data_IF_572733551243
#
_entry.id   IF_572733551243
#
_cell.length_a   1.000
_cell.length_b   1.000
_cell.length_c   1.000
_cell.angle_alpha   90.00
_cell.angle_beta   90.00
_cell.angle_gamma   90.00
#
_symmetry.space_group_name_H-M   'P 1'
#
loop_
_entity.id
_entity.type
_entity.pdbx_description
1 polymer ?
#
# COMPACT_ATOMS: atom_id res chain seq x y z
N UNK A 1 11.34 -2.76 -66.70
CA UNK A 1 10.09 -2.79 -66.69
C UNK A 1 9.40 -1.50 -66.09
N UNK A 2 9.16 -0.38 -67.01
CA UNK A 2 8.87 0.93 -66.38
C UNK A 2 8.08 1.37 -66.79
N UNK A 3 7.07 2.32 -65.57
CA UNK A 3 5.58 3.02 -65.93
C UNK A 3 4.37 2.23 -67.19
N UNK A 4 2.85 2.57 -65.96
CA UNK A 4 2.75 3.93 -65.57
C UNK A 4 1.71 4.34 -65.07
N UNK A 5 1.76 5.58 -63.89
CA UNK A 5 0.41 6.50 -63.10
C UNK A 5 -0.19 6.90 -63.49
N UNK A 6 -1.43 6.47 -63.30
CA UNK A 6 -2.54 8.00 -64.10
C UNK A 6 -3.87 8.26 -62.66
N UNK A 7 -4.45 9.31 -62.72
CA UNK A 7 -4.91 9.77 -61.73
C UNK A 7 -6.23 10.19 -60.93
N UNK A 8 -6.56 10.29 -59.69
CA UNK A 8 -7.54 10.81 -59.79
C UNK A 8 -7.39 12.33 -58.67
N UNK A 9 -7.66 13.32 -59.48
CA UNK A 9 -9.17 14.61 -59.54
C UNK A 9 -9.93 14.76 -57.77
N UNK A 10 -9.50 16.10 -58.17
CA UNK A 10 -9.97 17.24 -57.15
C UNK A 10 -11.97 17.15 -57.36
N UNK A 11 -12.74 17.12 -56.60
CA UNK A 11 -14.23 17.43 -56.93
C UNK A 11 -14.47 18.30 -55.27
N UNK A 12 -14.56 19.59 -55.74
CA UNK A 12 -15.03 20.81 -54.67
C UNK A 12 -16.42 20.89 -54.65
N UNK A 13 -17.20 21.29 -53.36
CA UNK A 13 -18.66 22.06 -53.51
C UNK A 13 -19.25 21.43 -52.55
N UNK A 14 -20.83 21.78 -52.26
CA UNK A 14 -20.56 23.33 -51.16
C UNK A 14 -21.28 23.29 -49.72
N UNK A 15 -21.09 24.10 -49.20
CA UNK A 15 -21.68 24.52 -47.87
C UNK A 15 -23.08 24.71 -48.09
N UNK A 16 -23.98 24.38 -47.21
CA UNK A 16 -25.03 25.21 -46.82
C UNK A 16 -25.31 24.77 -44.99
N UNK A 17 -25.47 25.38 -44.73
CA UNK A 17 -25.83 25.79 -43.64
C UNK A 17 -27.25 25.85 -43.26
N UNK A 18 -28.39 24.99 -42.30
CA UNK A 18 -30.01 25.85 -41.96
C UNK A 18 -29.27 26.67 -40.53
N UNK A 19 -30.58 28.10 -40.82
CA UNK A 19 -30.58 28.62 -39.25
C UNK A 19 -31.65 28.28 -39.05
N UNK A 20 -32.72 27.94 -37.97
CA UNK A 20 -33.62 28.14 -37.26
C UNK A 20 -33.51 28.99 -35.72
N UNK A 21 -34.06 29.89 -35.36
CA UNK A 21 -33.86 30.73 -34.38
C UNK A 21 -35.31 30.37 -33.15
N UNK A 22 -35.74 30.80 -32.14
CA UNK A 22 -36.95 31.39 -31.17
C UNK A 22 -37.54 30.52 -30.66
N UNK A 23 -37.72 30.08 -29.63
CA UNK A 23 -37.65 30.64 -28.26
C UNK A 23 -38.47 29.96 -27.40
N UNK A 24 -37.60 30.35 -26.08
CA UNK A 24 -38.38 30.79 -24.77
C UNK A 24 -39.10 29.38 -23.57
N UNK A 25 -38.25 29.40 -22.70
CA UNK A 25 -39.06 28.40 -21.10
C UNK A 25 -39.57 27.88 -20.77
N UNK A 26 -38.91 26.65 -20.00
CA UNK A 26 -39.57 26.88 -18.58
C UNK A 26 -38.61 26.17 -17.37
N UNK A 27 -38.29 26.61 -16.16
CA UNK A 27 -38.58 26.05 -15.38
C UNK A 27 -36.74 25.11 -14.95
N UNK A 28 -36.48 25.86 -14.10
CA UNK A 28 -35.57 26.02 -12.81
C UNK A 28 -35.54 24.67 -12.09
N UNK A 29 -34.49 24.16 -11.92
CA UNK A 29 -34.16 23.70 -10.36
C UNK A 29 -32.05 23.10 -10.79
N UNK A 30 -31.89 24.30 -10.42
CA UNK A 30 -30.30 24.22 -9.96
C UNK A 30 -30.35 23.62 -8.64
N UNK A 31 -30.07 22.77 -8.54
CA UNK A 31 -29.47 21.81 -6.71
C UNK A 31 -28.15 23.19 -6.87
N UNK A 32 -28.19 23.82 -6.11
CA UNK A 32 -27.28 24.23 -5.47
C UNK A 32 -27.27 23.31 -4.47
N UNK A 33 -25.83 22.23 -4.33
CA UNK A 33 -25.59 21.59 -3.44
C UNK A 33 -24.36 22.64 -2.76
N UNK A 34 -25.14 23.00 -1.69
CA UNK A 34 -23.85 23.87 -0.71
C UNK A 34 -22.56 22.75 -0.20
N UNK A 35 -21.60 23.12 -0.53
CA UNK A 35 -20.33 22.07 -0.58
C UNK A 35 -19.11 22.42 1.00
N UNK A 36 -20.55 22.12 1.86
CA UNK A 36 -20.28 22.28 3.34
C UNK A 36 -21.36 20.83 3.92
N UNK A 37 -21.15 19.77 3.16
CA UNK A 37 -21.81 18.43 3.75
C UNK A 37 -20.58 17.71 4.14
N UNK A 38 -20.42 17.03 5.61
CA UNK A 38 -18.94 16.39 6.05
C UNK A 38 -19.23 15.34 5.59
N UNK A 39 -18.13 15.12 4.84
CA UNK A 39 -17.61 13.59 4.00
C UNK A 39 -18.27 12.51 5.11
N UNK A 40 -19.40 11.69 4.28
CA UNK A 40 -20.01 10.47 5.18
C UNK A 40 -18.48 9.73 6.02
N UNK A 41 -18.87 9.63 7.52
CA UNK A 41 -18.15 8.76 8.54
C UNK A 41 -18.14 7.26 7.73
N UNK A 42 -17.03 6.95 7.33
CA UNK A 42 -17.09 5.63 6.45
C UNK A 42 -17.02 4.33 7.31
N UNK A 43 -17.27 3.46 6.68
CA UNK A 43 -17.73 2.35 7.59
C UNK A 43 -15.92 1.77 7.41
N UNK A 44 -15.42 1.28 8.68
CA UNK A 44 -14.27 0.32 8.63
C UNK A 44 -14.57 -0.74 7.99
N UNK A 45 -13.55 -1.22 7.26
CA UNK A 45 -13.23 -2.46 6.90
C UNK A 45 -13.48 -3.62 8.03
N UNK A 46 -14.28 -4.82 8.08
CA UNK A 46 -14.68 -5.81 8.98
C UNK A 46 -13.19 -5.88 9.83
N UNK A 47 -13.04 -5.99 10.86
CA UNK A 47 -11.61 -6.12 12.08
C UNK A 47 -12.02 -7.60 12.34
N UNK A 48 -13.48 -8.53 12.38
CA UNK A 48 -13.53 -9.83 12.80
C UNK A 48 -14.28 -10.44 11.48
N UNK A 49 -14.29 -11.62 11.21
CA UNK A 49 -15.13 -12.58 10.55
C UNK A 49 -16.83 -12.26 10.80
N UNK A 50 -16.86 -12.40 11.98
CA UNK A 50 -18.48 -12.25 12.60
C UNK A 50 -18.90 -9.98 11.58
N UNK A 51 -18.00 -9.47 12.10
CA UNK A 51 -18.28 -7.99 11.59
C UNK A 51 -18.34 -8.33 9.92
N UNK A 52 -17.50 -8.85 9.40
CA UNK A 52 -17.36 -9.12 7.66
C UNK A 52 -18.50 -9.73 7.32
N UNK A 53 -18.91 -11.03 8.02
CA UNK A 53 -20.62 -11.71 7.59
C UNK A 53 -21.79 -10.56 7.86
N UNK A 54 -22.05 -9.74 8.85
CA UNK A 54 -22.73 -9.05 9.52
C UNK A 54 -22.85 -7.69 8.43
N UNK A 55 -21.29 -7.48 7.79
CA UNK A 55 -21.61 -6.49 6.58
C UNK A 55 -22.43 -6.97 5.46
N UNK A 56 -21.72 -8.31 4.98
CA UNK A 56 -22.18 -9.15 3.87
C UNK A 56 -23.36 -9.32 3.92
N UNK A 57 -24.23 -9.26 4.86
CA UNK A 57 -25.62 -9.62 5.33
C UNK A 57 -26.76 -8.38 4.97
N UNK A 58 -25.60 -7.59 4.99
CA UNK A 58 -26.40 -6.06 4.63
C UNK A 58 -26.24 -5.63 2.93
N UNK A 59 -25.70 -6.48 2.53
CA UNK A 59 -25.57 -6.21 1.08
C UNK A 59 -26.93 -7.13 0.11
N UNK A 60 -26.95 -6.03 -0.97
CA UNK A 60 -28.73 -6.98 -1.56
C UNK A 60 -28.10 -7.77 -2.49
N UNK A 61 -28.58 -8.94 -2.45
CA UNK A 61 -27.97 -10.35 -3.18
C UNK A 61 -28.45 -10.22 -4.83
N UNK A 62 -28.74 -9.33 -5.08
CA UNK A 62 -29.74 -9.15 -6.45
C UNK A 62 -28.64 -7.95 -7.54
N UNK A 63 -27.13 -7.47 -6.87
CA UNK A 63 -26.20 -7.21 -7.42
C UNK A 63 -25.09 -8.05 -7.21
N UNK A 64 -24.43 -8.38 -8.34
CA UNK A 64 -23.13 -9.22 -8.22
C UNK A 64 -22.47 -8.37 -7.33
N UNK A 65 -22.35 -9.57 -5.89
CA UNK A 65 -21.37 -9.41 -5.06
C UNK A 65 -20.33 -8.68 -5.16
N UNK A 66 -20.13 -7.10 -4.78
CA UNK A 66 -18.92 -6.69 -5.31
C UNK A 66 -17.72 -7.24 -4.11
N UNK A 67 -17.02 -7.95 -4.79
CA UNK A 67 -15.72 -8.33 -4.58
C UNK A 67 -15.08 -7.21 -3.02
N UNK A 68 -15.66 -7.45 -1.50
CA UNK A 68 -15.75 -6.76 -1.02
C UNK A 68 -14.39 -7.52 -0.39
N UNK A 69 -12.83 -6.45 -0.63
CA UNK A 69 -11.59 -6.18 0.04
C UNK A 69 -11.52 -6.12 1.63
N UNK A 70 -11.21 -7.21 2.44
CA UNK A 70 -11.47 -6.88 3.77
C UNK A 70 -12.84 -7.94 4.21
N UNK A 71 -13.53 -8.03 3.57
CA UNK A 71 -14.84 -9.15 4.09
C UNK A 71 -15.00 -10.71 3.42
N UNK A 72 -13.38 -10.76 2.46
CA UNK A 72 -13.93 -12.22 1.93
C UNK A 72 -13.88 -13.32 2.84
N UNK A 73 -14.91 -14.29 3.16
CA UNK A 73 -14.68 -15.26 4.27
C UNK A 73 -14.94 -16.57 4.09
N UNK A 74 -13.78 -17.40 3.90
CA UNK A 74 -13.74 -18.90 2.95
C UNK A 74 -14.29 -19.92 4.42
N UNK A 75 -15.58 -20.14 3.55
CA UNK A 75 -16.60 -21.14 4.14
C UNK A 75 -16.56 -22.72 4.31
N UNK A 76 -16.63 -23.73 4.70
CA UNK A 76 -16.85 -24.78 3.93
C UNK A 76 -17.45 -25.27 2.82
N UNK A 77 -18.34 -24.50 2.00
CA UNK A 77 -18.54 -24.81 1.16
C UNK A 77 -17.93 -23.54 -0.34
N UNK A 78 -17.20 -22.40 0.09
CA UNK A 78 -16.71 -22.10 -0.67
C UNK A 78 -15.45 -23.20 -1.39
N UNK A 79 -15.43 -22.27 -2.72
CA UNK A 79 -14.29 -22.55 -3.63
C UNK A 79 -13.25 -21.86 -2.94
N UNK A 80 -11.91 -22.76 -2.92
CA UNK A 80 -11.40 -21.93 -2.00
C UNK A 80 -10.26 -21.26 -3.05
N UNK A 81 -10.63 -21.40 -4.77
CA UNK A 81 -9.99 -20.42 -5.65
C UNK A 81 -10.70 -19.64 -6.48
N UNK A 82 -11.79 -19.19 -5.48
CA UNK A 82 -13.00 -18.00 -5.75
C UNK A 82 -11.76 -16.72 -5.59
N UNK A 83 -11.40 -16.84 -4.62
CA UNK A 83 -10.49 -15.13 -4.66
C UNK A 83 -9.14 -15.43 -4.63
N UNK A 84 -8.23 -14.48 -4.97
CA UNK A 84 -6.62 -14.87 -4.83
C UNK A 84 -5.89 -14.65 -3.74
N UNK A 85 -7.03 -14.23 -2.61
CA UNK A 85 -7.07 -13.84 -1.49
C UNK A 85 -7.72 -14.04 0.11
N UNK A 86 -8.05 -14.65 1.03
CA UNK A 86 -8.92 -14.00 1.85
C UNK A 86 -8.71 -13.54 2.96
N UNK A 87 -9.82 -12.96 3.58
CA UNK A 87 -9.28 -11.89 4.47
C UNK A 87 -9.56 -12.42 6.01
N UNK A 88 -10.78 -13.19 6.35
CA UNK A 88 -10.89 -14.21 7.36
C UNK A 88 -10.94 -15.43 7.16
N UNK A 89 -9.65 -15.70 7.63
CA UNK A 89 -9.42 -17.70 7.33
C UNK A 89 -8.35 -17.79 8.58
N UNK A 90 -8.31 -18.82 9.18
CA UNK A 90 -7.24 -19.40 9.79
C UNK A 90 -7.05 -20.62 8.52
N UNK A 91 -5.42 -20.86 8.51
CA UNK A 91 -4.78 -21.97 8.51
C UNK A 91 -5.07 -22.85 8.70
N UNK A 92 -4.95 -24.54 8.67
CA UNK A 92 -5.09 -25.59 8.96
C UNK A 92 -3.79 -25.45 10.10
N UNK A 93 -3.03 -26.33 11.20
CA UNK A 93 -2.16 -26.63 12.10
C UNK A 93 -0.90 -26.59 11.14
N UNK A 94 -1.06 -27.91 10.07
CA UNK A 94 -0.22 -28.36 9.12
C UNK A 94 0.83 -27.16 8.54
N UNK A 95 0.02 -25.98 8.08
CA UNK A 95 0.69 -24.75 7.77
C UNK A 95 1.78 -24.55 8.64
N UNK A 96 1.32 -24.34 9.90
CA UNK A 96 2.30 -24.00 10.22
C UNK A 96 3.53 -24.70 10.97
N UNK A 97 2.97 -25.92 11.00
CA UNK A 97 4.33 -27.22 10.73
C UNK A 97 5.23 -27.09 9.20
N UNK A 98 4.68 -26.84 8.69
CA UNK A 98 5.26 -26.19 7.41
C UNK A 98 6.10 -25.25 7.74
N UNK A 99 5.63 -24.03 7.87
CA UNK A 99 6.34 -22.72 7.50
C UNK A 99 7.47 -23.22 9.03
N UNK A 100 7.14 -23.71 10.07
CA UNK A 100 8.54 -23.82 10.78
C UNK A 100 9.29 -24.70 10.07
N UNK A 101 9.47 -25.60 9.83
CA UNK A 101 10.30 -26.64 9.24
C UNK A 101 11.36 -25.85 7.46
N UNK A 102 10.28 -25.43 6.58
CA UNK A 102 10.81 -24.40 6.26
C UNK A 102 11.67 -23.22 6.45
N UNK A 103 11.34 -22.66 7.55
CA UNK A 103 12.46 -21.43 7.85
C UNK A 103 13.51 -21.73 8.96
N UNK A 104 13.47 -23.10 9.83
CA UNK A 104 14.69 -23.66 9.84
C UNK A 104 15.31 -24.01 8.63
N UNK A 105 15.03 -24.54 7.46
CA UNK A 105 15.62 -24.88 6.55
C UNK A 105 16.60 -23.65 6.02
N UNK A 106 15.69 -22.74 6.03
CA UNK A 106 16.25 -21.64 5.63
C UNK A 106 17.37 -20.68 6.48
N UNK A 107 17.44 -20.91 7.32
CA UNK A 107 18.30 -20.32 8.44
C UNK A 107 19.50 -21.07 8.84
N UNK A 108 19.46 -22.46 8.23
CA UNK A 108 20.94 -23.21 7.59
C UNK A 108 21.73 -22.92 6.61
N UNK A 109 21.19 -22.08 5.72
CA UNK A 109 22.05 -21.36 5.59
C UNK A 109 21.89 -20.39 4.95
N UNK A 110 21.41 -19.45 6.45
CA UNK A 110 21.69 -17.73 5.97
C UNK A 110 22.96 -17.33 5.78
N UNK A 111 23.34 -16.40 5.26
CA UNK A 111 24.29 -15.45 4.91
C UNK A 111 25.59 -15.49 6.26
N UNK A 112 26.38 -15.14 5.71
CA UNK A 112 26.98 -14.38 7.37
C UNK A 112 27.33 -13.00 6.74
N UNK A 113 27.16 -12.34 8.06
CA UNK A 113 27.63 -10.20 8.21
C UNK A 113 28.34 -10.10 7.21
N UNK A 114 29.55 -10.54 7.08
CA UNK A 114 30.27 -10.04 6.08
C UNK A 114 29.82 -10.19 4.34
N UNK A 115 29.06 -11.12 4.26
CA UNK A 115 28.32 -11.79 2.80
C UNK A 115 26.81 -10.88 3.18
N UNK A 116 26.07 -10.67 3.98
CA UNK A 116 24.98 -9.43 3.88
C UNK A 116 25.29 -8.53 3.40
N UNK A 117 26.52 -7.51 4.36
CA UNK A 117 27.17 -6.37 3.89
C UNK A 117 27.32 -5.65 3.16
N UNK A 118 27.56 -6.93 1.78
CA UNK A 118 27.87 -6.60 0.48
C UNK A 118 26.37 -5.99 -0.25
N UNK A 119 25.41 -6.52 0.05
CA UNK A 119 23.72 -5.93 -0.41
C UNK A 119 23.38 -4.92 0.60
N UNK A 120 24.06 -4.52 1.46
CA UNK A 120 23.40 -3.17 2.50
C UNK A 120 24.53 -1.66 2.13
N UNK A 121 25.72 -2.08 1.38
CA UNK A 121 26.55 -1.03 0.93
C UNK A 121 25.78 0.03 -0.08
N UNK A 122 25.04 -0.72 -1.14
CA UNK A 122 24.57 -0.02 -2.26
C UNK A 122 23.19 -0.71 -2.37
N UNK A 123 22.13 -0.25 -1.81
CA UNK A 123 20.84 -1.37 -1.93
C UNK A 123 20.34 -0.29 -3.57
N UNK A 124 20.38 0.76 -3.34
CA UNK A 124 19.32 1.31 -4.24
C UNK A 124 20.28 0.72 -6.31
N UNK A 125 21.19 0.40 -5.81
CA UNK A 125 22.00 -0.32 -7.54
C UNK A 125 21.54 -1.40 -7.93
N UNK A 126 20.82 -1.97 -6.85
CA UNK A 126 19.82 -3.51 -7.25
C UNK A 126 18.59 -2.69 -8.20
N UNK A 127 17.85 -1.71 -7.43
CA UNK A 127 16.85 -1.44 -7.92
C UNK A 127 17.10 -0.08 -9.07
N UNK A 128 18.39 0.69 -9.47
CA UNK A 128 18.78 0.80 -10.42
C UNK A 128 18.84 -0.03 -11.34
N UNK A 129 19.54 -1.14 -11.51
CA UNK A 129 19.56 -2.27 -12.32
C UNK A 129 18.27 -2.69 -13.00
N UNK A 130 17.50 -3.04 -11.65
CA UNK A 130 15.95 -3.55 -12.02
C UNK A 130 15.16 -2.85 -13.44
N UNK A 131 14.95 -1.53 -12.58
CA UNK A 131 14.64 -0.48 -13.37
C UNK A 131 15.12 0.06 -14.55
N UNK A 132 16.64 -0.18 -14.81
CA UNK A 132 16.93 -0.01 -16.44
C UNK A 132 16.48 -1.17 -17.07
N UNK A 133 16.25 -2.49 -16.79
CA UNK A 133 16.00 -3.81 -17.56
C UNK A 133 14.65 -3.72 -18.01
N UNK A 134 13.76 -3.42 -16.86
CA UNK A 134 11.78 -3.68 -17.22
C UNK A 134 11.41 -2.48 -17.49
N UNK A 135 12.00 -1.14 -16.73
CA UNK A 135 11.18 0.05 -17.02
C UNK A 135 9.85 0.15 -16.36
N UNK A 136 8.73 -0.02 -17.00
CA UNK A 136 7.37 0.28 -16.77
C UNK A 136 6.70 -0.83 -17.43
N UNK A 137 7.61 -1.90 -17.67
CA UNK A 137 6.84 -3.39 -18.28
C UNK A 137 6.76 -4.61 -16.91
N UNK A 138 7.22 -4.16 -15.62
CA UNK A 138 7.10 -5.63 -14.94
C UNK A 138 5.93 -5.06 -14.18
N UNK A 139 5.49 -4.02 -13.29
CA UNK A 139 4.34 -3.94 -12.32
C UNK A 139 3.49 -3.52 -12.99
N UNK A 140 2.25 -3.62 -12.59
CA UNK A 140 1.26 -3.03 -13.22
C UNK A 140 0.23 -2.23 -12.58
N UNK A 141 -0.40 -1.49 -13.27
CA UNK A 141 -1.18 -0.10 -12.45
C UNK A 141 -2.00 -1.07 -11.71
N UNK A 142 -1.91 -0.12 -10.49
CA UNK A 142 -2.83 -1.01 -9.49
C UNK A 142 -4.21 -0.38 -8.93
N UNK A 143 -5.30 -1.21 -9.79
CA UNK A 143 -6.59 -1.07 -9.96
C UNK A 143 -7.36 -1.56 -8.73
N UNK A 144 -6.59 -1.69 -7.64
CA UNK A 144 -7.23 -1.91 -6.83
C UNK A 144 -7.03 -0.46 -5.09
N UNK A 145 -6.45 0.23 -5.89
CA UNK A 145 -6.12 1.32 -5.31
C UNK A 145 -7.57 1.91 -4.32
N UNK A 146 -8.52 1.90 -5.59
CA UNK A 146 -10.23 2.77 -4.59
C UNK A 146 -10.65 2.05 -3.71
N UNK A 147 -10.28 0.24 -3.94
CA UNK A 147 -10.98 -0.60 -3.06
C UNK A 147 -10.22 -0.45 -1.18
N UNK A 148 -8.76 -0.76 -1.40
CA UNK A 148 -7.57 -0.45 -0.43
C UNK A 148 -7.39 0.75 0.34
N UNK A 149 -7.70 1.90 -1.01
CA UNK A 149 -7.20 3.24 0.07
C UNK A 149 -7.96 4.34 -0.94
N UNK A 150 -9.26 4.01 -0.68
CA UNK A 150 -10.22 4.95 -1.08
C UNK A 150 -9.87 6.85 -0.53
N UNK A 151 -9.10 6.88 0.19
CA UNK A 151 -8.93 8.24 0.44
C UNK A 151 -8.05 8.72 -0.85
N UNK A 152 -7.31 8.02 -1.48
CA UNK A 152 -6.27 8.66 -2.30
C UNK A 152 -7.86 8.83 -3.95
N UNK A 153 -8.46 8.29 -3.86
CA UNK A 153 -9.83 8.29 -5.10
C UNK A 153 -10.75 9.82 -4.29
N UNK A 154 -10.44 9.95 -2.86
CA UNK A 154 -11.45 10.92 -2.20
C UNK A 154 -10.31 12.08 -2.66
N UNK A 155 -9.01 12.37 -2.41
CA UNK A 155 -8.28 13.22 -2.62
C UNK A 155 -8.40 13.62 -4.38
N UNK A 156 -8.95 13.03 -5.40
CA UNK A 156 -8.99 13.15 -6.91
C UNK A 156 -10.34 14.13 -7.18
N UNK A 157 -11.33 13.97 -6.20
CA UNK A 157 -12.37 14.80 -6.67
C UNK A 157 -12.58 15.93 -6.75
N UNK A 158 -13.62 16.18 -7.38
CA UNK A 158 -13.70 18.03 -7.15
C UNK A 158 -14.14 18.55 -6.18
N UNK A 159 -13.37 19.64 -5.90
CA UNK A 159 -13.74 19.92 -4.52
C UNK A 159 -13.16 19.67 -3.07
N UNK A 160 -12.26 18.50 -3.25
CA UNK A 160 -11.64 17.88 -2.66
C UNK A 160 -10.31 18.84 -1.68
N UNK A 161 -10.08 20.11 -2.45
CA UNK A 161 -9.38 21.70 -1.92
C UNK A 161 -7.29 20.68 -2.23
N UNK A 162 -6.53 22.08 -1.41
CA UNK A 162 -5.21 21.49 -1.94
C UNK A 162 -4.83 20.48 -1.35
N UNK A 163 -4.84 19.37 -1.94
CA UNK A 163 -4.56 18.03 -1.45
C UNK A 163 -2.96 17.96 -2.09
N UNK A 164 -2.03 17.29 -1.15
CA UNK A 164 -1.00 16.88 -1.66
C UNK A 164 -0.58 15.22 -1.08
N UNK A 165 -0.24 14.26 -1.99
CA UNK A 165 -0.20 13.02 -1.86
C UNK A 165 1.73 12.88 -1.94
N UNK A 166 2.15 12.14 -1.12
CA UNK A 166 3.80 11.62 -1.77
C UNK A 166 3.47 10.19 -1.90
N UNK A 167 3.92 9.83 -2.77
CA UNK A 167 4.08 7.96 -3.16
C UNK A 167 5.72 7.93 -3.01
N UNK A 168 5.74 7.21 -1.82
CA UNK A 168 7.53 6.82 -1.72
C UNK A 168 7.90 5.21 -1.83
N UNK A 169 8.90 5.01 -2.65
CA UNK A 169 8.87 3.89 -3.74
C UNK A 169 7.60 4.21 -5.09
N UNK A 170 8.12 4.88 -5.44
CA UNK A 170 7.22 5.22 -6.68
C UNK A 170 7.19 4.40 -7.97
N UNK A 171 8.83 3.75 -8.04
CA UNK A 171 8.99 2.76 -9.22
C UNK A 171 8.41 3.13 -10.47
N UNK A 172 7.72 2.87 -11.37
CA UNK A 172 7.55 2.86 -12.56
C UNK A 172 6.21 4.08 -12.29
N UNK A 173 5.66 4.69 -11.64
CA UNK A 173 4.29 5.34 -11.11
C UNK A 173 3.14 4.44 -11.43
N UNK A 174 2.95 3.06 -10.81
CA UNK A 174 1.52 2.25 -10.68
C UNK A 174 0.75 2.84 -10.02
N UNK A 175 1.20 3.66 -9.17
CA UNK A 175 0.14 4.22 -8.54
C UNK A 175 -0.26 5.73 -8.82
N UNK A 176 0.63 6.57 -9.22
CA UNK A 176 0.86 8.06 -10.18
C UNK A 176 0.08 8.30 -10.65
N UNK A 177 0.18 7.08 -12.17
CA UNK A 177 -0.62 7.11 -13.11
C UNK A 177 -2.69 6.88 -12.82
N UNK A 178 -2.32 5.54 -12.26
CA UNK A 178 -3.85 5.56 -12.34
C UNK A 178 -4.68 6.89 -11.22
N UNK A 179 -4.01 7.18 -10.26
CA UNK A 179 -4.62 8.65 -9.48
C UNK A 179 -4.89 9.88 -10.80
N UNK A 180 -3.93 9.92 -11.35
CA UNK A 180 -3.49 10.76 -12.20
C UNK A 180 -5.10 10.93 -13.19
N UNK A 181 -5.40 9.81 -14.17
CA UNK A 181 -5.77 9.17 -15.15
C UNK A 181 -7.05 9.87 -14.37
N UNK A 182 -7.90 9.53 -13.09
CA UNK A 182 -9.16 9.46 -12.67
C UNK A 182 -9.39 10.88 -12.14
N UNK A 183 -8.02 11.95 -11.87
CA UNK A 183 -8.46 13.17 -11.19
C UNK A 183 -9.38 14.29 -11.80
N UNK A 184 -9.99 14.48 -11.25
CA UNK A 184 -11.09 16.15 -11.29
C UNK A 184 -10.41 17.12 -10.17
N UNK A 185 -9.55 16.84 -9.23
CA UNK A 185 -8.88 17.87 -8.69
C UNK A 185 -8.14 19.04 -9.16
N UNK A 186 -8.31 19.70 -9.40
CA UNK A 186 -7.62 20.81 -9.82
C UNK A 186 -6.10 21.47 -8.83
N UNK A 187 -6.24 20.83 -7.31
CA UNK A 187 -5.40 21.29 -6.70
C UNK A 187 -4.49 19.93 -6.21
N UNK A 188 -4.66 19.48 -7.14
CA UNK A 188 -4.09 17.89 -6.18
C UNK A 188 -2.38 18.15 -6.79
N UNK A 189 -1.66 17.94 -5.69
CA UNK A 189 -0.22 17.63 -5.88
C UNK A 189 -0.08 16.09 -5.89
N UNK A 190 1.02 15.28 -6.86
CA UNK A 190 1.59 14.36 -6.37
C UNK A 190 3.01 14.65 -6.73
N UNK A 191 4.29 13.85 -5.70
CA UNK A 191 5.40 13.74 -5.23
C UNK A 191 5.51 12.53 -5.50
N UNK A 192 6.40 11.88 -6.52
CA UNK A 192 6.93 10.76 -6.44
C UNK A 192 8.01 10.52 -6.48
N UNK A 193 8.45 9.78 -5.49
CA UNK A 193 9.69 9.76 -5.00
C UNK A 193 10.58 8.49 -5.11
N UNK A 194 11.86 7.72 -5.10
CA UNK A 194 11.95 6.96 -5.30
C UNK A 194 13.81 6.79 -5.18
N UNK A 195 14.48 6.22 -4.30
CA UNK A 195 15.91 5.94 -4.04
C UNK A 195 16.09 5.53 -5.32
N UNK A 196 15.30 5.53 -6.45
CA UNK A 196 16.66 4.72 -7.82
C UNK A 196 16.19 5.74 -8.71
N UNK A 197 17.30 6.52 -9.43
CA UNK A 197 17.64 7.46 -10.47
C UNK A 197 17.04 6.81 -11.60
N UNK A 198 16.79 5.55 -12.08
CA UNK A 198 16.43 5.17 -13.07
C UNK A 198 14.58 4.61 -13.17
N UNK A 199 13.94 4.57 -11.93
CA UNK A 199 12.68 4.55 -11.41
C UNK A 199 12.08 5.86 -11.57
N UNK A 200 12.72 6.88 -11.23
CA UNK A 200 12.72 8.53 -10.76
C UNK A 200 12.65 8.53 -12.55
N UNK A 201 13.55 8.11 -13.72
CA UNK A 201 13.09 8.65 -14.74
C UNK A 201 12.42 7.93 -15.95
N UNK A 202 11.97 6.60 -15.35
CA UNK A 202 10.69 6.02 -15.93
C UNK A 202 9.52 6.68 -15.30
N UNK A 203 9.17 7.44 -14.66
CA UNK A 203 8.21 8.46 -14.09
C UNK A 203 7.86 9.38 -15.04
N UNK A 204 9.42 10.51 -15.04
CA UNK A 204 9.57 11.38 -15.51
C UNK A 204 9.43 11.36 -17.18
N UNK A 205 9.49 9.65 -18.00
CA UNK A 205 9.29 9.62 -18.90
C UNK A 205 7.76 9.77 -19.65
N UNK A 206 7.25 9.71 -18.67
CA UNK A 206 5.64 9.15 -18.92
C UNK A 206 4.80 10.54 -19.51
N UNK A 207 3.88 11.21 -20.58
CA UNK A 207 3.37 11.33 -20.99
C UNK A 207 2.57 12.21 -19.99
N UNK A 208 1.87 11.35 -18.69
CA UNK A 208 1.24 12.06 -18.20
C UNK A 208 1.44 12.23 -16.85
N UNK A 209 3.40 12.84 -16.82
CA UNK A 209 4.26 13.46 -15.59
C UNK A 209 4.19 15.10 -16.39
N UNK A 210 4.38 14.96 -17.63
CA UNK A 210 4.93 16.14 -18.22
C UNK A 210 3.29 17.04 -18.34
N UNK A 211 2.13 16.66 -18.56
CA UNK A 211 0.81 17.36 -18.82
C UNK A 211 -0.10 16.40 -17.76
N UNK A 212 0.01 16.63 -16.52
CA UNK A 212 -1.39 15.88 -15.80
C UNK A 212 -2.46 16.27 -15.78
N UNK A 213 -3.71 15.21 -16.16
CA UNK A 213 -5.07 16.12 -16.53
C UNK A 213 -5.60 16.08 -15.20
N UNK A 214 -6.87 17.02 -15.76
CA UNK A 214 -7.17 17.59 -14.35
C UNK A 214 -6.89 18.67 -13.78
N UNK A 215 -5.98 19.64 -14.07
CA UNK A 215 -4.81 20.53 -13.42
C UNK A 215 -4.42 20.49 -12.70
N UNK A 216 -4.15 18.32 -12.16
CA UNK A 216 -3.16 18.44 -10.97
C UNK A 216 -1.74 18.50 -10.97
N UNK A 217 -0.81 18.94 -10.55
CA UNK A 217 0.76 18.61 -10.53
C UNK A 217 1.52 17.24 -10.65
N UNK A 218 2.34 16.48 -11.31
CA UNK A 218 3.17 16.07 -10.30
C UNK A 218 4.71 16.31 -10.65
N UNK A 219 5.47 15.85 -9.59
CA UNK A 219 6.51 16.39 -9.25
C UNK A 219 7.51 14.96 -9.00
N UNK A 220 8.65 14.21 -9.86
CA UNK A 220 9.37 12.90 -9.52
C UNK A 220 10.81 13.37 -9.07
N UNK A 221 11.09 12.68 -8.13
CA UNK A 221 12.54 12.63 -7.41
C UNK A 221 13.04 11.81 -6.83
N UNK A 222 14.74 12.14 -7.18
CA UNK A 222 15.28 10.75 -6.26
C UNK A 222 15.47 11.07 -5.22
N UNK A 223 14.79 10.01 -4.35
CA UNK A 223 14.59 10.45 -2.82
C UNK A 223 14.75 8.96 -1.64
N UNK A 224 15.78 8.70 -0.68
CA UNK A 224 15.82 7.95 0.24
C UNK A 224 14.86 8.06 1.22
N UNK A 225 13.55 7.36 1.62
CA UNK A 225 13.12 7.33 2.28
C UNK A 225 13.81 7.02 3.86
N UNK A 226 15.02 6.93 4.06
CA UNK A 226 16.00 6.78 5.82
C UNK A 226 16.89 8.10 5.25
N UNK A 227 16.47 9.05 4.18
CA UNK A 227 17.72 9.94 3.97
C UNK A 227 17.54 10.84 5.10
N UNK A 228 18.86 12.21 5.45
CA UNK A 228 18.64 12.74 6.45
C UNK A 228 17.96 14.05 6.20
N UNK A 229 17.40 14.16 4.68
CA UNK A 229 17.42 15.20 4.09
C UNK A 229 15.70 15.20 3.94
N UNK A 230 15.03 16.19 3.94
CA UNK A 230 13.32 15.94 3.19
C UNK A 230 13.52 15.89 1.76
N UNK A 231 12.57 15.17 0.50
CA UNK A 231 12.58 15.18 -0.34
C UNK A 231 12.22 16.60 -1.33
N UNK A 232 12.75 16.60 -2.58
CA UNK A 232 12.79 17.86 -2.69
C UNK A 232 11.13 18.75 -2.66
N UNK A 233 10.54 19.90 -2.76
CA UNK A 233 9.12 20.42 -3.21
C UNK A 233 8.84 20.35 -1.93
N UNK A 234 9.09 19.14 -0.93
CA UNK A 234 8.55 18.86 0.53
C UNK A 234 9.13 19.77 1.18
N UNK A 235 8.41 19.98 2.36
CA UNK A 235 8.59 20.56 4.14
C UNK A 235 7.98 19.82 5.01
N UNK A 236 8.77 20.28 6.01
CA UNK A 236 7.81 19.75 7.00
C UNK A 236 6.39 19.89 7.14
N UNK A 237 5.53 19.01 7.80
CA UNK A 237 3.90 19.38 8.03
C UNK A 237 3.37 19.72 6.47
N UNK A 238 3.63 19.00 5.55
CA UNK A 238 3.25 19.67 4.11
C UNK A 238 2.61 18.42 3.57
N UNK A 239 2.95 16.90 4.00
CA UNK A 239 1.83 15.96 3.03
C UNK A 239 0.52 15.99 4.06
N UNK A 240 -0.78 15.70 3.07
CA UNK A 240 -1.94 14.88 2.79
C UNK A 240 -2.00 13.70 3.75
N UNK A 241 -1.46 13.16 2.67
CA UNK A 241 -1.31 11.18 2.60
C UNK A 241 0.40 11.04 1.94
N UNK A 242 0.68 9.98 2.77
CA UNK A 242 2.06 9.27 2.48
C UNK A 242 1.38 7.99 1.82
N UNK A 243 1.98 7.48 0.64
CA UNK A 243 2.12 6.09 -0.11
C UNK A 243 2.99 5.69 0.30
N UNK A 244 2.99 3.87 1.26
CA UNK A 244 4.19 3.25 0.98
C UNK A 244 3.26 1.98 0.58
N UNK A 245 3.50 1.33 -0.52
CA UNK A 245 3.31 -0.19 -1.14
C UNK A 245 4.52 -0.58 -1.36
N UNK A 246 4.93 -1.75 -0.76
CA UNK A 246 5.96 -2.76 -1.35
C UNK A 246 7.27 -1.82 -0.64
N UNK A 247 7.31 -0.64 -0.50
CA UNK A 247 8.91 0.09 0.05
C UNK A 247 9.28 -0.25 1.59
N UNK A 248 8.77 -0.08 2.70
CA UNK A 248 8.91 -0.35 3.61
C UNK A 248 10.03 -1.72 4.08
N UNK A 249 9.67 -2.55 3.04
CA UNK A 249 10.25 -4.09 2.94
C UNK A 249 11.59 -3.73 2.91
N UNK A 250 12.08 -2.99 2.24
CA UNK A 250 13.25 -2.88 1.20
C UNK A 250 14.29 -2.43 2.08
N UNK A 251 13.95 -1.52 2.90
CA UNK A 251 14.69 -1.33 3.86
C UNK A 251 15.33 -2.33 4.95
N UNK A 252 16.72 -1.75 5.18
CA UNK A 252 17.30 -2.80 6.29
C UNK A 252 16.76 -1.74 7.65
N UNK A 253 16.68 -3.10 8.67
CA UNK A 253 15.94 -2.65 10.09
C UNK A 253 16.52 -1.28 10.58
N UNK A 254 17.83 -1.07 10.19
CA UNK A 254 18.86 0.19 10.93
C UNK A 254 18.24 1.49 10.25
N UNK A 255 17.41 1.49 9.23
CA UNK A 255 16.87 2.80 8.27
C UNK A 255 15.65 3.08 8.59
N UNK A 256 14.40 2.11 9.35
CA UNK A 256 13.08 2.27 9.74
C UNK A 256 13.04 3.76 10.27
N UNK A 257 13.48 3.70 11.67
CA UNK A 257 13.81 4.75 12.76
C UNK A 257 13.76 6.17 12.18
N UNK A 258 14.73 6.35 11.38
CA UNK A 258 15.16 7.46 10.14
C UNK A 258 13.59 7.65 9.34
N UNK A 259 13.32 6.45 8.96
CA UNK A 259 12.20 6.41 8.06
C UNK A 259 10.72 6.84 8.53
N UNK A 260 10.81 6.26 9.54
CA UNK A 260 9.43 6.74 10.26
C UNK A 260 9.37 8.19 11.02
N UNK A 261 10.85 8.48 11.26
CA UNK A 261 10.80 10.31 11.55
C UNK A 261 10.55 11.29 10.53
N UNK A 262 11.04 10.65 9.36
CA UNK A 262 10.74 11.46 8.24
C UNK A 262 9.53 11.48 7.93
N UNK A 263 8.82 10.37 7.50
CA UNK A 263 7.22 9.98 7.16
C UNK A 263 6.33 11.02 8.59
N UNK A 264 6.92 11.52 9.55
CA UNK A 264 6.58 11.93 10.92
C UNK A 264 6.32 13.60 10.57
N UNK A 265 7.87 13.66 10.31
CA UNK A 265 7.44 15.20 9.91
C UNK A 265 6.97 15.61 8.88
N UNK A 266 7.08 14.86 7.66
CA UNK A 266 6.32 15.26 5.87
C UNK A 266 5.34 15.47 6.52
N UNK A 267 3.90 14.74 7.27
CA UNK A 267 2.72 14.63 7.60
C UNK A 267 2.37 15.97 8.05
N UNK A 268 1.54 16.83 7.35
CA UNK A 268 0.44 17.69 7.75
C UNK A 268 0.12 16.94 9.81
N UNK A 269 -0.41 17.85 10.19
CA UNK A 269 -1.58 17.24 11.89
C UNK A 269 -2.80 16.75 11.06
N UNK A 270 -3.06 15.46 11.83
CA UNK A 270 -4.47 14.73 10.80
C UNK A 270 -3.88 14.15 9.31
N UNK A 271 -2.51 14.12 8.43
CA UNK A 271 -2.24 13.39 7.85
C UNK A 271 -2.10 12.18 7.81
N UNK A 272 -2.72 11.28 7.06
CA UNK A 272 -2.64 9.88 7.36
C UNK A 272 -1.49 9.06 5.90
N UNK A 273 -0.80 7.90 6.82
CA UNK A 273 -0.60 7.01 5.39
C UNK A 273 -0.97 5.86 5.63
N UNK A 274 -0.64 5.34 4.07
CA UNK A 274 -1.25 3.99 3.62
C UNK A 274 -0.17 3.32 3.20
N UNK A 275 -0.03 2.55 4.19
CA UNK A 275 0.57 1.11 4.15
C UNK A 275 0.05 0.32 3.50
N UNK A 276 0.97 -0.96 2.66
CA UNK A 276 0.92 -2.60 2.24
C UNK A 276 2.11 -2.59 2.35
N UNK A 277 2.56 -4.04 3.10
CA UNK A 277 4.05 -4.39 2.61
C UNK A 277 3.89 -6.27 2.90
N UNK A 278 4.56 -6.47 2.44
CA UNK A 278 5.06 -8.36 3.25
C UNK A 278 4.55 -8.54 4.23
N UNK A 279 3.97 -9.38 4.59
CA UNK A 279 3.61 -10.07 5.72
C UNK A 279 4.61 -11.65 6.14
N UNK A 280 4.46 -11.72 7.68
CA UNK A 280 5.35 -12.58 7.79
C UNK A 280 4.62 -13.80 7.56
N UNK A 281 5.13 -14.92 7.01
CA UNK A 281 4.57 -16.15 6.37
C UNK A 281 3.78 -15.90 5.46
N UNK A 282 4.00 -14.93 4.75
CA UNK A 282 3.53 -14.89 2.85
C UNK A 282 4.49 -15.83 2.35
N UNK A 283 3.64 -16.17 1.25
CA UNK A 283 4.38 -17.30 0.29
C UNK A 283 5.70 -16.89 -0.31
N UNK A 284 5.59 -15.54 -0.79
CA UNK A 284 7.58 -15.18 -1.25
C UNK A 284 8.66 -15.71 -0.56
N UNK A 285 7.92 -15.28 1.05
CA UNK A 285 8.79 -15.93 2.30
C UNK A 285 9.27 -17.28 2.61
N UNK A 286 8.48 -18.28 2.08
CA UNK A 286 8.21 -19.47 2.23
C UNK A 286 9.28 -20.57 0.80
N UNK A 287 9.27 -19.61 -0.05
CA UNK A 287 9.44 -19.79 -1.27
C UNK A 287 10.77 -19.36 -2.04
N UNK A 288 11.55 -18.87 -0.70
CA UNK A 288 12.84 -18.09 -0.42
C UNK A 288 14.21 -19.60 -0.93
N UNK A 289 15.00 -20.08 -1.93
CA UNK A 289 15.89 -20.69 -1.74
C UNK A 289 16.92 -20.57 -0.83
N UNK A 290 17.98 -21.41 -0.84
CA UNK A 290 19.04 -22.04 0.18
C UNK A 290 20.23 -20.16 0.03
N UNK A 291 20.57 -19.81 0.17
CA UNK A 291 21.54 -19.10 0.41
C UNK A 291 20.91 -17.30 -0.10
N UNK A 292 19.89 -17.32 0.67
CA UNK A 292 18.55 -15.90 0.38
C UNK A 292 18.36 -15.07 2.31
N UNK A 293 18.91 -15.97 2.92
CA UNK A 293 18.15 -15.02 4.06
C UNK A 293 19.61 -14.24 4.26
N UNK A 294 19.12 -13.12 4.55
CA UNK A 294 19.98 -11.89 5.40
C UNK A 294 20.29 -11.85 7.27
N UNK A 295 18.93 -12.02 7.46
CA UNK A 295 18.90 -11.91 8.73
C UNK A 295 17.11 -12.57 9.00
N UNK A 296 16.62 -12.44 10.11
CA UNK A 296 15.65 -12.96 10.50
C UNK A 296 15.09 -12.23 9.90
N UNK A 297 13.43 -13.22 9.14
CA UNK A 297 12.62 -12.45 8.07
C UNK A 297 13.41 -10.93 7.24
N UNK A 298 14.86 -11.18 7.13
CA UNK A 298 15.20 -10.30 5.89
C UNK A 298 15.84 -11.10 4.86
N UNK A 299 15.46 -11.33 3.50
CA UNK A 299 16.14 -11.85 2.36
C UNK A 299 16.45 -10.70 1.25
N UNK A 300 17.17 -11.44 0.60
CA UNK A 300 17.38 -11.42 -0.70
C UNK A 300 16.88 -11.83 -1.83
N UNK A 301 16.37 -10.46 -2.87
CA UNK A 301 15.82 -11.46 -3.90
C UNK A 301 16.43 -12.06 -5.29
N UNK A 302 16.02 -13.07 -5.88
CA UNK A 302 17.16 -12.63 -7.24
C UNK A 302 18.06 -12.16 -7.89
N UNK A 303 17.00 -10.76 -7.89
CA UNK A 303 17.84 -9.58 -8.58
C UNK A 303 18.65 -9.03 -7.90
N UNK A 304 18.83 -9.11 -6.77
CA UNK A 304 19.87 -8.51 -5.41
C UNK A 304 19.38 -7.64 -4.68
N UNK A 305 17.96 -7.36 -4.96
CA UNK A 305 17.17 -6.11 -3.88
C UNK A 305 16.76 -7.32 -2.69
N UNK A 306 16.33 -6.25 -1.65
CA UNK A 306 15.72 -6.92 -0.12
C UNK A 306 14.47 -6.39 -0.28
N UNK A 307 13.78 -7.55 0.84
CA UNK A 307 12.69 -8.01 1.16
C UNK A 307 12.18 -8.24 2.68
N UNK A 308 12.21 -7.46 3.62
CA UNK A 308 11.56 -8.08 4.68
C UNK A 308 10.32 -8.26 5.29
N UNK A 309 9.99 -9.27 5.80
CA UNK A 309 8.39 -10.04 6.03
C UNK A 309 8.00 -9.32 7.61
N UNK A 310 7.13 -8.43 7.89
CA UNK A 310 7.13 -7.84 8.92
C UNK A 310 5.53 -8.75 9.69
N UNK A 311 5.59 -8.94 11.19
CA UNK A 311 4.34 -9.38 11.64
C UNK A 311 3.61 -7.85 11.60
N UNK A 312 2.38 -7.72 12.72
CA UNK A 312 1.52 -6.79 12.51
C UNK A 312 1.86 -5.42 14.12
N UNK A 313 2.49 -6.46 14.97
CA UNK A 313 2.83 -5.91 16.27
C UNK A 313 3.93 -5.39 16.32
N UNK A 314 5.45 -5.44 15.38
CA UNK A 314 6.50 -5.14 14.60
C UNK A 314 6.07 -4.09 14.05
N UNK A 315 4.67 -3.47 13.39
CA UNK A 315 4.79 -2.21 12.58
C UNK A 315 4.25 -1.62 13.47
N UNK A 316 3.49 -1.34 14.62
CA UNK A 316 3.11 -1.18 15.92
C UNK A 316 3.98 -0.48 16.62
N UNK A 317 5.03 -1.12 16.70
CA UNK A 317 6.17 -0.56 17.90
C UNK A 317 7.12 0.28 16.64
N UNK A 318 7.37 -0.33 15.28
CA UNK A 318 8.82 0.57 14.37
C UNK A 318 7.98 2.18 14.14
N UNK A 319 6.42 2.21 14.19
CA UNK A 319 5.80 3.39 13.79
C UNK A 319 5.16 3.98 15.22
N UNK A 320 5.66 3.29 16.89
CA UNK A 320 4.97 3.93 17.63
C UNK A 320 3.77 4.40 17.21
N UNK A 321 2.77 3.61 17.10
CA UNK A 321 1.25 3.66 16.84
C UNK A 321 0.63 2.69 17.70
N UNK A 322 -0.52 3.51 17.72
CA UNK A 322 -1.79 2.53 19.03
C UNK A 322 -2.00 1.45 18.30
N UNK A 323 -1.63 -0.16 18.81
CA UNK A 323 -2.47 -1.32 18.92
C UNK A 323 -3.43 -1.51 18.75
N UNK A 324 -3.38 -2.27 17.36
CA UNK A 324 -5.36 -2.77 17.47
C UNK A 324 -5.03 -3.81 17.00
N UNK A 325 -6.48 -4.96 17.72
CA UNK A 325 -6.62 -5.90 16.98
C UNK A 325 -6.81 -5.92 15.55
N UNK A 326 -5.95 -7.32 15.09
CA UNK A 326 -5.96 -7.29 13.50
C UNK A 326 -6.98 -8.33 13.34
N UNK A 327 -7.18 -8.41 11.65
CA UNK A 327 -8.14 -9.20 11.86
C UNK A 327 -7.21 -10.62 11.30
N UNK A 328 -7.75 -11.62 12.42
CA UNK A 328 -7.21 -13.28 12.47
C UNK A 328 -5.30 -13.51 13.25
N UNK A 329 -5.40 -12.65 14.49
CA UNK A 329 -4.72 -13.70 15.50
C UNK A 329 -6.12 -14.86 15.80
N UNK A 330 -6.14 -15.83 15.45
CA UNK A 330 -6.26 -16.94 15.88
C UNK A 330 -5.00 -17.66 17.30
N UNK A 331 -4.90 -16.70 18.15
CA UNK A 331 -4.41 -17.41 19.06
C UNK A 331 -4.93 -16.96 20.34
N UNK A 332 -5.85 -17.06 20.84
CA UNK A 332 -6.28 -17.90 22.18
C UNK A 332 -5.24 -19.02 22.71
N UNK A 333 -4.76 -19.61 21.80
CA UNK A 333 -4.45 -21.29 22.50
C UNK A 333 -2.39 -21.12 22.51
N UNK A 334 -2.35 -20.05 22.69
CA UNK A 334 -0.61 -19.91 22.94
C UNK A 334 -0.49 -19.33 24.61
N UNK A 335 -1.66 -18.45 24.87
CA UNK A 335 -1.80 -17.33 26.34
C UNK A 335 -1.81 -18.44 27.54
N UNK A 336 -2.66 -19.69 27.31
CA UNK A 336 -2.81 -20.61 28.18
C UNK A 336 -1.42 -21.87 28.58
N UNK A 337 -0.70 -21.98 27.78
CA UNK A 337 0.42 -22.67 27.73
C UNK A 337 1.58 -22.25 28.62
N UNK A 338 1.52 -20.73 28.08
CA UNK A 338 2.69 -19.98 29.01
C UNK A 338 2.36 -19.40 30.49
N UNK A 339 1.19 -19.58 30.83
CA UNK A 339 0.81 -19.49 32.07
C UNK A 339 1.12 -21.11 32.64
N UNK A 340 0.53 -22.04 32.16
CA UNK A 340 0.85 -23.04 32.77
C UNK A 340 2.23 -23.80 33.25
N UNK A 341 3.11 -23.41 32.37
CA UNK A 341 4.88 -24.02 32.56
C UNK A 341 5.14 -23.16 33.60
N UNK A 342 4.49 -21.72 33.98
CA UNK A 342 5.02 -21.18 35.31
C UNK A 342 4.68 -21.00 36.33
N UNK A 343 3.58 -22.30 36.54
CA UNK A 343 3.23 -22.57 37.47
C UNK A 343 3.57 -23.46 38.29
N UNK A 344 4.37 -24.13 38.11
CA UNK A 344 5.38 -25.31 38.94
C UNK A 344 6.18 -25.63 39.49
N UNK A 345 6.84 -23.82 40.28
CA UNK A 345 8.01 -23.62 40.59
C UNK A 345 7.79 -22.43 41.80
N UNK A 346 6.84 -22.35 42.78
CA UNK A 346 7.26 -21.13 44.06
C UNK A 346 7.73 -21.74 44.80
N UNK A 347 8.75 -21.60 45.57
CA UNK A 347 9.21 -20.76 46.70
C UNK A 347 9.93 -19.96 46.70
N UNK A 348 9.63 -18.91 47.32
CA UNK A 348 9.69 -17.76 48.06
C UNK A 348 10.58 -16.53 47.57
N UNK A 349 10.32 -15.54 47.38
CA UNK A 349 10.41 -14.16 47.35
C UNK A 349 9.34 -13.13 47.61
N UNK A 350 9.21 -13.04 48.41
CA UNK A 350 7.95 -11.67 48.41
C UNK A 350 8.83 -10.44 47.82
N UNK A 351 8.31 -10.35 46.32
CA UNK A 351 8.53 -8.95 46.01
C UNK A 351 6.86 -8.33 45.46
N UNK A 352 7.07 -7.16 45.75
CA UNK A 352 5.11 -6.48 45.59
C UNK A 352 5.66 -6.41 44.12
N UNK A 353 4.81 -7.27 43.38
CA UNK A 353 4.20 -7.03 42.04
C UNK A 353 3.54 -5.54 42.25
N UNK A 354 4.12 -4.21 41.98
CA UNK A 354 3.33 -3.17 41.78
C UNK A 354 2.57 -3.19 40.28
N UNK A 355 1.13 -3.66 40.51
CA UNK A 355 0.67 -3.32 39.42
C UNK A 355 0.89 -1.85 38.99
N UNK A 356 1.40 -1.36 37.75
CA UNK A 356 1.66 -0.51 37.22
C UNK A 356 0.25 -0.10 36.41
N UNK A 357 -0.34 0.82 36.95
CA UNK A 357 -1.55 1.94 36.71
C UNK A 357 -1.14 2.68 35.34
N UNK A 358 -1.93 1.64 34.27
CA UNK A 358 -1.94 2.50 32.97
C UNK A 358 -1.22 3.58 33.13
N UNK A 359 -0.38 4.03 32.60
CA UNK A 359 0.32 5.83 32.51
C UNK A 359 -0.19 5.58 30.52
N UNK A 360 -0.54 6.69 30.34
CA UNK A 360 -1.40 7.17 29.34
C UNK A 360 0.00 7.15 27.76
N UNK A 361 0.58 5.83 27.52
CA UNK A 361 1.41 5.74 26.55
C UNK A 361 0.88 6.77 25.09
N UNK A 362 1.83 7.91 25.13
CA UNK A 362 1.95 8.84 23.83
C UNK A 362 2.29 8.14 22.34
N UNK A 363 1.28 7.92 21.53
CA UNK A 363 1.58 7.02 20.60
C UNK A 363 1.50 8.39 19.25
N UNK A 364 2.68 8.16 18.52
CA UNK A 364 2.90 9.37 17.54
C UNK A 364 1.83 9.10 16.53
N UNK A 365 0.95 7.90 15.98
CA UNK A 365 0.08 7.25 15.21
C UNK A 365 -1.20 6.56 16.09
N UNK A 366 -2.38 7.28 15.51
CA UNK A 366 -3.27 6.27 15.46
C UNK A 366 -3.84 5.45 14.33
N UNK A 367 -4.10 4.32 15.07
CA UNK A 367 -4.26 3.55 14.18
C UNK A 367 -5.79 3.11 13.40
N UNK A 368 -5.73 3.87 12.42
CA UNK A 368 -7.43 3.77 11.69
C UNK A 368 -7.25 2.55 11.13
N UNK A 369 -6.71 1.48 10.61
CA UNK A 369 -6.69 0.04 10.37
C UNK A 369 -5.65 -0.81 10.03
N UNK A 370 -5.72 -2.09 10.36
CA UNK A 370 -4.63 -3.27 10.11
C UNK A 370 -5.55 -3.85 9.78
N UNK A 371 -5.35 -4.78 8.74
CA UNK A 371 -5.41 -5.85 8.02
C UNK A 371 -4.42 -6.51 7.55
N UNK A 372 -4.70 -8.19 7.56
CA UNK A 372 -3.87 -9.21 7.23
C UNK A 372 -4.34 -10.18 5.57
N UNK A 373 -3.76 -10.04 4.80
CA UNK A 373 -3.97 -10.36 3.34
C UNK A 373 -3.86 -11.98 3.55
N UNK A 374 -4.49 -13.10 3.68
CA UNK A 374 -3.97 -14.43 3.72
C UNK A 374 -4.47 -15.07 2.29
N UNK A 375 -3.16 -15.37 1.74
CA UNK A 375 -3.34 -16.53 0.82
C UNK A 375 -2.82 -17.72 1.34
N UNK A 376 -3.36 -18.54 0.84
CA UNK A 376 -3.61 -19.58 1.49
C UNK A 376 -3.19 -20.45 1.06
N UNK A 377 -2.55 -20.64 -0.36
CA UNK A 377 -1.55 -20.99 -1.25
C UNK A 377 -0.59 -20.21 -1.95
#
# INVERSE_FOLDING_TARGET
MSVPSAPFTNNTLPSTTPSISTDVDTASRKKQTSSSAPLPTRALRPKTAAEAQALLATLDTSTAQPDMFGARLLTTSSDIWSHNAWDHVTPPPSHYTHVAETLVKQAETKLTLEEAEVFHSAPASYWDVFYSSHQNRFFKDRKWLHLEFPELVEATLEGAGDKTVLEVGCGAGNTVFPLLEINKNRELKIHACDYSKEAVGVVRSNPLYSNPPGGASCSANVWDLSSNTLPEGLKEQSVDIIVLIFVFSALHPREWSQAVQNIKSLLKPGGIVLFRDYGRYDLPQLRFKKRRMLEDNFYLRGDGTRVYFFEPQQLFDIFNAQPQDTTTTGDEGQKEEEAEESNASNKEDDDEVKEESGDDKEYDFATTQMAIDRRLI
#
